data_IF_683815236536
#
_entry.id   IF_683815236536
#
_cell.length_a   1.000
_cell.length_b   1.000
_cell.length_c   1.000
_cell.angle_alpha   90.00
_cell.angle_beta   90.00
_cell.angle_gamma   90.00
#
_symmetry.space_group_name_H-M   'P 1'
#
loop_
_entity.id
_entity.type
_entity.pdbx_description
1 polymer ?
#
# COMPACT_ATOMS: atom_id res chain seq x y z
N UNK A 1 -105.60 21.41 -12.63
CA UNK A 1 -106.69 22.25 -12.71
C UNK A 1 -105.76 23.37 -13.38
N UNK A 2 -106.34 23.99 -14.23
CA UNK A 2 -106.37 25.38 -15.20
C UNK A 2 -105.07 26.13 -15.05
N UNK A 3 -104.84 26.09 -16.20
CA UNK A 3 -105.02 27.09 -17.50
C UNK A 3 -103.94 27.61 -17.86
N UNK A 4 -103.28 28.28 -18.79
CA UNK A 4 -103.86 28.32 -20.05
C UNK A 4 -102.68 29.91 -20.59
N UNK A 5 -102.64 30.05 -21.42
CA UNK A 5 -102.47 30.84 -22.68
C UNK A 5 -101.53 32.17 -22.54
N UNK A 6 -100.82 32.75 -23.52
CA UNK A 6 -101.27 33.43 -24.69
C UNK A 6 -100.09 33.62 -25.51
N UNK A 7 -99.46 33.18 -26.51
CA UNK A 7 -99.14 33.56 -27.91
C UNK A 7 -99.33 35.08 -27.87
N UNK A 8 -98.57 35.29 -28.75
CA UNK A 8 -98.11 36.14 -29.96
C UNK A 8 -97.02 37.31 -30.07
N UNK A 9 -96.35 37.09 -31.21
CA UNK A 9 -96.19 37.76 -32.04
C UNK A 9 -94.98 38.79 -31.97
N UNK A 10 -93.84 39.21 -32.84
CA UNK A 10 -93.95 39.18 -34.24
C UNK A 10 -92.09 39.17 -34.53
N UNK A 11 -92.12 39.21 -35.58
CA UNK A 11 -91.27 39.37 -36.73
C UNK A 11 -89.92 40.52 -36.66
N UNK A 12 -89.19 41.08 -36.25
CA UNK A 12 -88.27 41.53 -37.77
C UNK A 12 -86.95 41.87 -37.39
N UNK A 13 -85.94 41.40 -38.48
CA UNK A 13 -85.00 42.60 -39.28
C UNK A 13 -83.35 41.79 -38.53
N UNK A 14 -83.29 40.93 -39.56
CA UNK A 14 -82.06 40.34 -40.17
C UNK A 14 -80.71 41.91 -40.38
N UNK A 15 -80.15 41.89 -39.37
CA UNK A 15 -78.42 42.48 -40.27
C UNK A 15 -77.99 41.36 -39.59
N UNK A 16 -76.48 40.88 -40.71
CA UNK A 16 -75.91 40.04 -40.87
C UNK A 16 -74.32 41.08 -40.12
N UNK A 17 -73.92 41.12 -39.14
CA UNK A 17 -72.26 41.75 -39.11
C UNK A 17 -71.28 40.05 -38.85
N UNK A 18 -70.77 39.65 -39.88
CA UNK A 18 -69.63 38.93 -39.80
C UNK A 18 -68.44 39.74 -39.73
N UNK A 19 -68.06 39.26 -37.82
CA UNK A 19 -67.08 39.51 -37.27
C UNK A 19 -66.23 38.52 -37.64
N UNK A 20 -64.96 38.97 -38.25
CA UNK A 20 -63.73 38.33 -38.60
C UNK A 20 -63.37 38.30 -36.67
N UNK A 21 -63.08 37.16 -36.53
CA UNK A 21 -62.52 36.76 -35.48
C UNK A 21 -60.68 36.73 -35.89
N UNK A 22 -60.35 37.89 -35.62
CA UNK A 22 -58.66 37.47 -35.37
C UNK A 22 -58.51 37.08 -34.37
N UNK A 23 -58.12 35.89 -34.81
CA UNK A 23 -56.63 34.73 -33.80
C UNK A 23 -55.64 36.13 -33.73
N UNK A 24 -55.48 36.59 -32.79
CA UNK A 24 -54.39 37.60 -32.12
C UNK A 24 -53.15 35.70 -32.00
N UNK A 25 -52.43 35.76 -32.53
CA UNK A 25 -51.15 34.84 -32.36
C UNK A 25 -50.45 35.68 -31.36
N UNK A 26 -50.54 35.54 -30.30
CA UNK A 26 -49.79 36.00 -28.76
C UNK A 26 -48.52 34.88 -29.33
N UNK A 27 -47.60 35.57 -30.24
CA UNK A 27 -45.98 35.56 -29.86
C UNK A 27 -45.61 35.82 -28.57
N UNK A 28 -46.02 35.27 -27.27
CA UNK A 28 -45.25 35.27 -26.20
C UNK A 28 -43.92 35.74 -26.42
N UNK A 29 -43.42 37.06 -26.46
CA UNK A 29 -42.15 37.88 -26.58
C UNK A 29 -41.37 36.68 -25.52
N UNK A 30 -40.71 35.64 -25.80
CA UNK A 30 -40.01 34.72 -24.63
C UNK A 30 -39.02 36.00 -23.87
N UNK A 31 -39.79 36.25 -22.60
CA UNK A 31 -38.60 37.03 -22.16
C UNK A 31 -37.58 36.56 -21.40
N UNK A 32 -36.40 37.59 -21.90
CA UNK A 32 -35.23 36.80 -21.75
C UNK A 32 -35.03 37.01 -20.18
N UNK A 33 -34.52 36.02 -19.08
CA UNK A 33 -33.99 36.14 -18.09
C UNK A 33 -32.76 36.48 -17.72
N UNK A 34 -32.98 37.40 -16.89
CA UNK A 34 -31.00 37.59 -16.63
C UNK A 34 -30.39 37.00 -15.26
N UNK A 35 -29.67 36.25 -15.36
CA UNK A 35 -29.18 35.41 -14.37
C UNK A 35 -27.77 35.39 -13.86
N UNK A 36 -27.43 35.30 -13.26
CA UNK A 36 -25.64 35.22 -12.97
C UNK A 36 -25.29 33.77 -12.97
N UNK A 37 -24.16 33.48 -13.90
CA UNK A 37 -23.99 32.10 -13.77
C UNK A 37 -22.65 31.61 -12.90
N UNK A 38 -21.82 30.53 -12.92
CA UNK A 38 -20.60 30.32 -12.40
C UNK A 38 -20.14 29.01 -13.18
N UNK A 39 -18.65 28.90 -13.01
CA UNK A 39 -18.46 27.14 -13.45
C UNK A 39 -18.15 26.18 -12.36
N UNK A 40 -18.77 25.03 -13.19
CA UNK A 40 -18.21 23.75 -12.18
C UNK A 40 -16.83 23.82 -11.95
N UNK A 41 -16.70 23.39 -10.98
CA UNK A 41 -15.27 23.46 -10.75
C UNK A 41 -14.81 21.73 -9.85
N UNK A 42 -13.59 21.52 -10.81
CA UNK A 42 -13.39 20.01 -10.44
C UNK A 42 -12.50 19.85 -9.40
N UNK A 43 -13.16 19.14 -8.21
CA UNK A 43 -11.92 19.41 -7.27
C UNK A 43 -11.76 17.47 -7.15
N UNK A 44 -10.18 18.02 -7.69
CA UNK A 44 -9.31 16.38 -7.22
C UNK A 44 -9.14 16.75 -6.15
N UNK A 45 -9.45 16.35 -5.14
CA UNK A 45 -8.91 15.61 -3.71
C UNK A 45 -7.92 14.40 -3.38
N UNK A 46 -7.60 14.23 -2.98
CA UNK A 46 -6.50 13.04 -2.41
C UNK A 46 -7.13 12.91 -1.29
N UNK A 47 -7.34 11.61 -1.09
CA UNK A 47 -7.61 11.18 0.30
C UNK A 47 -6.46 10.56 1.14
N UNK A 48 -6.21 11.34 1.87
CA UNK A 48 -5.01 10.83 2.77
C UNK A 48 -5.39 10.23 4.51
N UNK A 49 -5.00 8.57 4.77
CA UNK A 49 -5.48 8.47 5.42
C UNK A 49 -4.22 8.07 6.73
N UNK A 50 -4.51 8.85 7.84
CA UNK A 50 -3.52 8.47 8.73
C UNK A 50 -3.38 7.06 9.75
N UNK A 51 -2.70 6.71 10.01
CA UNK A 51 -2.18 5.59 11.14
C UNK A 51 -1.41 5.83 11.84
N UNK A 52 -1.46 4.94 13.09
CA UNK A 52 -0.22 4.77 13.94
C UNK A 52 0.55 3.66 13.82
N UNK A 53 1.93 3.83 13.57
CA UNK A 53 2.77 2.21 12.69
C UNK A 53 3.64 2.28 13.88
N UNK A 54 4.76 1.45 13.64
CA UNK A 54 5.63 1.57 14.57
C UNK A 54 6.80 0.71 13.43
N UNK A 55 7.99 0.75 13.37
CA UNK A 55 9.19 0.73 12.74
C UNK A 55 9.86 -0.55 12.92
N UNK A 56 9.63 -1.58 12.18
CA UNK A 56 10.76 -2.59 11.91
C UNK A 56 11.67 -2.92 10.99
N UNK A 57 12.60 -3.58 11.83
CA UNK A 57 13.88 -3.66 10.48
C UNK A 57 13.33 -4.14 9.13
N UNK A 58 14.09 -4.13 7.73
CA UNK A 58 13.91 -4.67 6.72
C UNK A 58 14.07 -5.67 6.55
N UNK A 59 15.02 -6.37 7.48
CA UNK A 59 15.54 -7.41 7.46
C UNK A 59 15.82 -8.38 9.36
N UNK A 60 14.90 -8.80 10.14
CA UNK A 60 15.82 -9.44 10.84
C UNK A 60 16.40 -10.94 10.55
N UNK A 61 17.50 -11.50 10.99
CA UNK A 61 18.13 -12.61 10.97
C UNK A 61 18.44 -13.17 12.26
N UNK A 62 17.93 -14.47 12.27
CA UNK A 62 18.43 -15.11 14.05
C UNK A 62 19.36 -16.01 13.82
N UNK A 63 20.23 -15.80 14.75
CA UNK A 63 21.71 -16.02 14.27
C UNK A 63 21.93 -17.20 15.61
N UNK A 64 22.32 -18.59 15.70
CA UNK A 64 22.46 -19.82 16.63
C UNK A 64 23.26 -20.75 15.89
N UNK A 65 24.13 -20.86 16.87
CA UNK A 65 25.14 -21.74 16.68
C UNK A 65 24.89 -23.54 16.75
N UNK A 66 25.57 -23.93 15.33
CA UNK A 66 24.86 -25.37 15.15
C UNK A 66 25.96 -26.49 15.95
N UNK A 67 26.68 -26.08 16.95
CA UNK A 67 27.20 -26.90 18.04
C UNK A 67 26.41 -26.99 19.34
N UNK A 68 26.76 -28.36 20.07
CA UNK A 68 26.02 -27.85 21.23
C UNK A 68 27.36 -27.22 22.52
N UNK A 69 28.38 -26.99 22.00
CA UNK A 69 29.42 -27.07 23.44
C UNK A 69 29.06 -25.61 23.93
N UNK A 70 29.57 -25.28 25.09
CA UNK A 70 29.89 -23.74 25.43
C UNK A 70 30.13 -22.46 25.02
N UNK A 71 30.15 -21.56 24.86
CA UNK A 71 30.31 -20.11 24.86
C UNK A 71 31.50 -19.98 25.52
N UNK A 72 32.76 -20.05 24.63
CA UNK A 72 33.97 -19.48 25.23
C UNK A 72 34.36 -18.21 24.92
N UNK A 73 33.75 -17.29 24.05
CA UNK A 73 33.68 -15.63 23.41
C UNK A 73 33.52 -15.46 23.39
N UNK A 74 32.76 -14.04 23.23
CA UNK A 74 31.83 -12.86 21.82
C UNK A 74 32.67 -12.11 21.86
N UNK A 75 32.52 -11.53 20.90
CA UNK A 75 33.47 -10.54 20.34
C UNK A 75 32.20 -8.92 19.56
N UNK A 76 31.15 -9.20 19.90
CA UNK A 76 30.15 -8.47 19.34
C UNK A 76 29.24 -7.90 20.74
N UNK A 77 28.88 -6.58 20.58
CA UNK A 77 27.73 -5.97 21.61
C UNK A 77 26.40 -5.48 20.78
N UNK A 78 25.30 -5.66 21.48
CA UNK A 78 24.11 -4.34 20.96
C UNK A 78 24.39 -3.37 20.33
N UNK A 79 23.87 -2.86 19.19
CA UNK A 79 24.24 -1.69 18.54
C UNK A 79 25.07 -1.76 17.48
N UNK A 80 26.44 -3.28 17.64
CA UNK A 80 27.63 -3.07 17.08
C UNK A 80 26.90 -2.92 15.57
N UNK A 81 28.13 -2.68 14.38
CA UNK A 81 27.88 -2.74 12.91
C UNK A 81 29.12 -3.34 12.64
N UNK A 82 28.65 -4.70 12.11
CA UNK A 82 29.45 -6.29 11.58
C UNK A 82 29.13 -6.35 10.11
N UNK A 83 30.29 -6.78 9.70
CA UNK A 83 30.37 -7.21 8.22
C UNK A 83 30.42 -8.05 8.10
N UNK A 84 30.24 -8.88 6.67
CA UNK A 84 29.85 -10.07 6.40
C UNK A 84 30.85 -10.80 6.53
N UNK A 85 30.60 -12.31 7.24
CA UNK A 85 31.64 -13.05 7.71
C UNK A 85 32.48 -12.96 8.74
N UNK A 86 32.19 -11.65 9.73
CA UNK A 86 33.11 -11.55 10.63
C UNK A 86 32.89 -12.22 11.51
N UNK A 87 33.53 -12.65 12.40
CA UNK A 87 33.15 -13.27 13.80
C UNK A 87 32.83 -13.09 14.76
N UNK A 88 31.64 -13.44 15.59
CA UNK A 88 30.63 -12.46 16.28
C UNK A 88 30.85 -13.46 18.21
N UNK A 89 31.13 -14.74 17.85
CA UNK A 89 31.06 -15.25 19.09
C UNK A 89 32.10 -16.89 18.26
N UNK A 90 32.28 -17.40 19.73
CA UNK A 90 33.06 -18.46 19.70
C UNK A 90 32.82 -19.86 20.90
N UNK A 91 32.39 -21.02 20.24
CA UNK A 91 32.34 -22.19 21.15
C UNK A 91 33.06 -22.88 21.40
N UNK A 92 33.34 -23.76 22.29
CA UNK A 92 34.21 -24.57 22.55
C UNK A 92 34.60 -25.35 21.18
N UNK A 93 35.76 -25.50 20.62
CA UNK A 93 36.20 -26.13 19.42
C UNK A 93 37.07 -27.31 19.90
N UNK A 94 37.75 -27.47 21.19
CA UNK A 94 38.89 -28.35 21.08
C UNK A 94 38.58 -29.79 20.92
N UNK A 95 37.47 -30.32 21.14
CA UNK A 95 37.28 -31.71 20.74
C UNK A 95 36.84 -31.65 19.50
N UNK A 96 36.48 -30.81 18.62
CA UNK A 96 36.40 -30.81 17.09
C UNK A 96 37.62 -30.61 16.25
N UNK A 97 38.50 -29.51 16.92
CA UNK A 97 40.15 -29.28 16.31
C UNK A 97 40.62 -30.98 16.29
N UNK A 98 40.51 -31.72 17.38
CA UNK A 98 40.75 -32.98 17.74
C UNK A 98 40.90 -33.96 16.76
N UNK A 99 39.52 -33.93 16.26
CA UNK A 99 39.13 -34.90 15.57
C UNK A 99 38.83 -34.63 14.07
N UNK A 100 39.02 -33.09 14.02
CA UNK A 100 39.60 -32.64 12.30
C UNK A 100 40.76 -33.18 12.25
N UNK A 101 41.61 -32.58 12.83
CA UNK A 101 43.14 -33.23 12.71
C UNK A 101 43.10 -34.35 12.17
N UNK A 102 42.74 -36.03 13.43
CA UNK A 102 43.01 -37.17 13.00
C UNK A 102 42.23 -37.14 11.43
N UNK A 103 41.10 -37.06 10.91
CA UNK A 103 40.14 -37.09 9.98
C UNK A 103 41.26 -36.29 8.90
N UNK A 104 41.77 -35.47 8.59
CA UNK A 104 43.00 -34.63 7.96
C UNK A 104 44.12 -35.89 7.53
N UNK A 105 44.88 -36.52 8.92
CA UNK A 105 45.67 -37.36 8.57
C UNK A 105 45.29 -38.59 8.15
N UNK A 106 44.24 -39.10 8.22
CA UNK A 106 43.73 -40.38 7.58
C UNK A 106 43.41 -39.90 5.97
N UNK A 107 42.80 -38.66 5.62
CA UNK A 107 42.80 -38.33 3.87
C UNK A 107 44.34 -38.40 3.53
N UNK A 108 45.37 -37.61 4.13
CA UNK A 108 46.72 -37.38 3.53
C UNK A 108 47.26 -39.10 3.50
N UNK A 109 47.07 -40.05 4.74
CA UNK A 109 47.43 -41.07 4.52
C UNK A 109 46.62 -41.92 2.96
N UNK A 110 45.55 -41.39 3.04
CA UNK A 110 44.69 -42.21 1.79
C UNK A 110 45.32 -41.21 0.58
N UNK A 111 45.72 -40.29 0.33
CA UNK A 111 46.36 -39.45 -0.62
C UNK A 111 47.37 -40.37 -1.06
N UNK A 112 48.35 -40.18 -0.08
CA UNK A 112 49.71 -41.31 -0.41
C UNK A 112 49.59 -42.20 -0.96
N UNK A 113 48.89 -43.12 -0.34
CA UNK A 113 48.71 -44.57 -0.68
C UNK A 113 48.01 -44.63 -2.28
N UNK A 114 46.84 -43.98 -2.37
CA UNK A 114 45.98 -43.81 -4.26
C UNK A 114 48.04 -43.34 -4.74
N UNK A 115 48.89 -42.32 -4.27
CA UNK A 115 49.32 -41.48 -5.20
C UNK A 115 50.86 -42.76 -5.58
N UNK A 116 51.41 -43.49 -4.46
CA UNK A 116 51.87 -44.69 -4.90
C UNK A 116 51.08 -45.65 -5.59
N UNK A 117 50.22 -45.73 -5.64
CA UNK A 117 49.56 -46.70 -6.13
C UNK A 117 49.66 -46.63 -7.95
N UNK A 118 49.14 -45.44 -7.89
CA UNK A 118 48.96 -44.71 -9.44
C UNK A 118 49.61 -44.92 -10.06
N UNK A 119 50.97 -45.29 -9.59
CA UNK A 119 52.04 -45.49 -10.40
C UNK A 119 52.47 -46.90 -10.70
N UNK A 120 51.67 -47.95 -9.90
CA UNK A 120 51.63 -49.15 -10.38
C UNK A 120 50.75 -49.37 -11.37
N UNK A 121 49.28 -48.82 -11.28
CA UNK A 121 48.34 -48.48 -12.23
C UNK A 121 48.60 -48.30 -13.78
N UNK A 122 49.24 -46.98 -13.43
CA UNK A 122 49.65 -46.74 -15.01
C UNK A 122 50.78 -46.98 -15.76
N UNK A 123 51.80 -48.42 -15.14
CA UNK A 123 52.39 -48.86 -15.22
C UNK A 123 51.77 -50.69 -15.83
N UNK A 124 50.20 -50.48 -16.05
CA UNK A 124 49.60 -51.99 -16.13
C UNK A 124 49.56 -53.14 -14.97
N UNK A 125 50.16 -53.12 -13.87
CA UNK A 125 50.21 -54.02 -13.01
C UNK A 125 49.44 -54.11 -11.99
N UNK A 126 48.77 -53.26 -11.33
CA UNK A 126 47.38 -52.70 -10.66
C UNK A 126 46.01 -53.25 -11.60
N UNK A 127 45.76 -54.44 -10.93
CA UNK A 127 43.83 -54.33 -11.70
C UNK A 127 42.78 -53.64 -10.88
N UNK A 128 41.88 -52.90 -12.54
CA UNK A 128 41.06 -51.80 -12.45
C UNK A 128 40.15 -52.00 -10.75
N UNK A 129 39.88 -53.07 -10.38
CA UNK A 129 39.16 -53.13 -9.28
C UNK A 129 39.99 -52.40 -7.95
N UNK A 130 41.21 -52.72 -7.95
CA UNK A 130 42.14 -52.73 -6.67
C UNK A 130 42.87 -50.80 -7.18
N UNK A 131 42.43 -50.61 -7.93
CA UNK A 131 42.33 -48.84 -8.44
C UNK A 131 41.13 -48.37 -7.78
N UNK A 132 40.19 -48.59 -8.30
CA UNK A 132 38.80 -48.52 -8.21
C UNK A 132 38.38 -48.24 -6.29
N UNK A 133 39.02 -49.37 -5.81
CA UNK A 133 38.85 -49.66 -4.29
C UNK A 133 39.65 -48.58 -3.65
N UNK A 134 40.86 -48.05 -4.49
CA UNK A 134 41.63 -46.92 -3.76
C UNK A 134 40.86 -45.77 -4.10
N UNK A 135 40.59 -45.82 -4.69
CA UNK A 135 39.91 -44.09 -5.21
C UNK A 135 38.47 -43.87 -4.02
N UNK A 136 37.76 -45.20 -3.84
CA UNK A 136 36.50 -45.11 -3.15
C UNK A 136 37.08 -44.72 -1.47
N UNK A 137 38.81 -45.12 -1.01
CA UNK A 137 39.08 -45.25 -0.06
C UNK A 137 39.25 -43.74 0.32
N UNK A 138 40.21 -42.67 -0.51
CA UNK A 138 40.23 -41.31 -0.89
C UNK A 138 39.30 -40.64 -0.38
N UNK A 139 37.79 -40.97 -1.36
CA UNK A 139 36.78 -40.29 -0.91
C UNK A 139 36.06 -40.86 -0.04
N UNK A 140 36.17 -42.01 0.81
CA UNK A 140 35.97 -41.62 2.07
C UNK A 140 36.21 -40.92 3.03
N UNK A 141 37.58 -40.83 2.92
CA UNK A 141 38.46 -40.13 3.88
C UNK A 141 38.52 -38.76 3.76
N UNK A 142 37.87 -38.06 2.56
CA UNK A 142 37.92 -37.09 2.23
C UNK A 142 36.66 -36.42 2.55
N UNK A 143 35.54 -37.16 2.27
CA UNK A 143 34.06 -36.54 3.10
C UNK A 143 33.81 -36.89 4.48
N UNK A 144 34.81 -37.96 5.00
CA UNK A 144 35.10 -37.47 6.96
C UNK A 144 35.48 -36.44 7.54
N UNK A 145 36.56 -36.00 6.45
CA UNK A 145 37.65 -34.94 7.18
C UNK A 145 36.49 -34.02 7.06
N UNK A 146 35.74 -33.37 5.49
CA UNK A 146 34.94 -32.44 5.34
C UNK A 146 33.92 -32.27 5.98
N UNK A 147 33.14 -33.64 6.96
CA UNK A 147 32.51 -33.31 7.89
C UNK A 147 32.81 -32.76 9.52
N UNK A 148 34.08 -33.02 9.81
CA UNK A 148 34.62 -32.55 10.89
C UNK A 148 35.18 -31.36 10.91
N UNK A 149 35.77 -30.97 9.09
CA UNK A 149 35.98 -29.45 8.82
C UNK A 149 34.69 -28.68 9.14
N UNK A 150 33.49 -28.72 8.68
CA UNK A 150 31.84 -27.84 8.59
C UNK A 150 31.53 -28.49 10.49
N UNK A 151 32.07 -29.59 11.08
CA UNK A 151 32.01 -29.51 12.54
C UNK A 151 32.14 -28.23 13.47
N UNK A 152 34.01 -28.44 13.06
CA UNK A 152 34.37 -27.34 13.79
C UNK A 152 34.16 -25.54 13.16
N UNK A 153 33.48 -25.57 12.29
CA UNK A 153 33.40 -24.24 11.67
C UNK A 153 32.18 -23.63 12.02
N UNK A 154 30.95 -24.83 12.47
CA UNK A 154 30.05 -24.97 13.45
C UNK A 154 30.11 -24.25 14.37
N UNK A 155 31.13 -24.36 15.30
CA UNK A 155 31.64 -24.15 16.47
C UNK A 155 31.87 -22.51 16.59
N UNK A 156 32.34 -21.67 15.31
CA UNK A 156 31.70 -20.13 15.24
C UNK A 156 30.97 -19.75 15.07
N UNK A 157 30.20 -18.77 15.26
CA UNK A 157 29.30 -17.84 15.15
C UNK A 157 29.14 -16.54 14.35
N UNK A 158 29.38 -16.50 12.53
CA UNK A 158 29.78 -15.53 11.80
C UNK A 158 28.64 -15.29 11.51
N UNK A 159 28.67 -13.49 11.04
CA UNK A 159 27.64 -12.76 10.07
C UNK A 159 27.53 -13.17 8.52
N UNK A 160 26.13 -13.80 8.32
CA UNK A 160 26.24 -13.63 7.17
C UNK A 160 26.13 -12.65 6.06
N UNK A 161 25.93 -11.50 6.85
CA UNK A 161 26.12 -10.14 5.84
C UNK A 161 26.08 -9.31 6.97
N UNK A 162 26.67 -8.10 5.60
CA UNK A 162 26.27 -6.73 6.93
C UNK A 162 25.16 -6.21 7.74
N UNK A 163 25.22 -5.70 8.97
CA UNK A 163 24.14 -5.22 9.62
C UNK A 163 24.25 -4.59 10.44
N UNK A 164 23.53 -4.82 12.24
CA UNK A 164 23.65 -4.40 13.30
C UNK A 164 23.39 -5.42 13.92
N UNK A 165 23.83 -5.77 14.99
CA UNK A 165 23.33 -6.47 16.48
C UNK A 165 22.20 -5.71 16.97
N UNK A 166 21.17 -6.05 16.93
CA UNK A 166 19.96 -6.17 17.06
C UNK A 166 19.54 -6.46 18.98
N UNK A 167 19.83 -7.43 19.03
CA UNK A 167 19.78 -8.29 20.21
C UNK A 167 20.90 -9.11 20.74
N UNK A 168 21.31 -9.47 21.58
CA UNK A 168 22.52 -10.53 22.32
C UNK A 168 22.11 -11.55 23.34
N UNK A 169 21.51 -12.70 23.09
CA UNK A 169 20.90 -13.41 24.20
C UNK A 169 22.08 -14.59 24.35
N UNK A 170 23.18 -14.42 24.89
CA UNK A 170 24.26 -15.48 24.73
C UNK A 170 25.25 -14.63 25.70
N UNK A 171 25.51 -15.49 26.79
CA UNK A 171 26.59 -15.21 27.79
C UNK A 171 27.94 -16.06 27.55
N UNK A 172 29.48 -15.76 27.74
CA UNK A 172 30.14 -16.41 27.97
C UNK A 172 30.14 -17.68 28.94
N UNK A 173 30.16 -19.20 28.81
CA UNK A 173 29.73 -19.89 29.53
C UNK A 173 28.22 -20.81 29.70
N UNK A 174 27.56 -19.99 28.67
CA UNK A 174 26.57 -20.80 28.24
C UNK A 174 26.29 -21.68 27.70
N UNK A 175 25.57 -22.86 27.22
CA UNK A 175 25.69 -24.17 26.42
C UNK A 175 25.04 -23.00 25.36
N UNK A 176 25.60 -23.48 23.77
CA UNK A 176 25.22 -22.79 22.55
C UNK A 176 24.15 -23.49 22.28
N UNK A 177 23.07 -23.47 22.89
CA UNK A 177 22.02 -24.58 22.58
C UNK A 177 21.14 -24.00 21.55
N UNK A 178 20.48 -24.72 20.48
CA UNK A 178 19.41 -24.87 19.30
C UNK A 178 18.51 -23.66 19.36
N UNK A 179 17.85 -23.91 20.54
CA UNK A 179 16.61 -23.23 20.96
C UNK A 179 16.19 -22.06 20.90
N UNK A 180 17.32 -21.22 20.61
CA UNK A 180 16.70 -19.56 20.84
C UNK A 180 17.87 -19.26 20.00
N UNK A 181 17.48 -17.89 19.43
CA UNK A 181 18.32 -17.02 18.41
C UNK A 181 19.56 -16.44 19.60
N UNK A 182 20.70 -16.76 19.54
CA UNK A 182 21.73 -16.42 20.17
C UNK A 182 21.98 -15.06 20.30
N UNK A 183 22.10 -14.41 18.56
CA UNK A 183 22.31 -13.02 18.58
C UNK A 183 21.12 -12.47 16.92
N UNK A 184 20.53 -11.70 17.63
CA UNK A 184 19.78 -11.15 16.26
C UNK A 184 20.37 -10.12 15.39
N UNK A 185 20.87 -10.77 14.27
CA UNK A 185 21.35 -9.06 12.86
C UNK A 185 20.34 -8.66 12.16
N UNK A 186 20.23 -7.54 12.41
CA UNK A 186 18.85 -6.20 11.66
C UNK A 186 19.83 -5.67 10.27
N UNK A 187 19.34 -5.56 9.62
CA UNK A 187 19.70 -4.57 8.37
C UNK A 187 18.26 -3.49 8.57
N UNK A 188 19.17 -2.10 8.47
CA UNK A 188 18.36 -0.97 8.85
C UNK A 188 18.71 -0.18 8.03
N UNK A 189 19.11 -0.07 6.58
CA UNK A 189 19.40 0.31 5.48
C UNK A 189 18.05 1.12 5.14
N UNK A 190 17.23 0.16 5.00
CA UNK A 190 16.03 0.71 4.61
C UNK A 190 14.86 -0.32 6.16
N UNK A 191 13.55 0.52 6.12
CA UNK A 191 13.11 -0.24 7.05
C UNK A 191 11.48 -0.42 6.81
N UNK A 192 11.01 -1.06 7.57
CA UNK A 192 9.18 -0.59 7.24
C UNK A 192 8.18 -0.48 8.47
N UNK A 193 7.88 0.84 8.14
CA UNK A 193 7.06 1.08 9.58
C UNK A 193 5.44 0.31 8.89
N UNK A 194 5.34 -0.41 9.80
CA UNK A 194 4.12 -1.51 10.05
C UNK A 194 2.87 -0.70 10.89
N UNK A 195 1.99 -0.91 10.25
CA UNK A 195 0.56 -0.20 10.46
C UNK A 195 -0.61 -1.06 10.12
N UNK A 196 -1.61 -1.15 11.26
CA UNK A 196 -2.42 -1.89 11.32
C UNK A 196 -3.89 -1.34 10.99
N UNK A 197 -4.58 -1.73 9.86
CA UNK A 197 -5.29 -1.18 8.82
C UNK A 197 -6.67 -1.75 9.00
N UNK A 198 -8.04 -1.52 9.42
CA UNK A 198 -9.34 -1.83 9.83
C UNK A 198 -9.89 -2.23 8.41
N UNK A 199 -10.33 -3.43 8.63
CA UNK A 199 -11.62 -4.37 7.29
C UNK A 199 -11.85 -3.72 6.87
N UNK A 200 -12.47 -2.16 7.11
CA UNK A 200 -13.91 -1.41 6.16
C UNK A 200 -12.11 -0.53 5.18
N UNK A 201 -11.41 -0.14 5.41
CA UNK A 201 -10.11 0.67 4.74
C UNK A 201 -8.99 0.17 3.85
N UNK A 202 -9.20 -1.80 3.90
CA UNK A 202 -7.86 -2.27 3.36
C UNK A 202 -7.77 -2.99 1.83
N UNK A 203 -9.18 -2.17 1.58
CA UNK A 203 -9.63 -2.75 0.44
C UNK A 203 -8.67 -1.55 -0.92
N UNK A 204 -8.72 -0.07 -0.18
CA UNK A 204 -8.18 0.84 -0.71
C UNK A 204 -6.46 0.77 -0.26
N UNK A 205 -6.14 -0.09 -0.32
CA UNK A 205 -4.69 -0.10 -0.16
C UNK A 205 -3.98 -0.84 -1.22
N UNK A 206 -2.96 -0.59 -2.03
CA UNK A 206 -2.44 -1.19 -3.08
C UNK A 206 -0.71 -1.06 -2.95
N UNK A 207 -0.29 -2.15 -3.55
CA UNK A 207 1.23 -1.85 -3.54
C UNK A 207 2.19 -0.18 -4.20
N UNK A 208 2.38 0.01 -3.86
CA UNK A 208 3.20 1.29 -4.59
C UNK A 208 2.70 2.53 -4.00
N UNK A 209 1.62 2.80 -3.51
CA UNK A 209 1.10 4.11 -2.53
C UNK A 209 2.06 4.59 -1.60
N UNK A 210 1.93 5.96 -2.15
CA UNK A 210 2.84 6.97 -1.44
C UNK A 210 2.67 7.41 0.18
N UNK A 211 3.39 6.95 0.81
CA UNK A 211 3.34 7.36 2.26
C UNK A 211 4.39 8.39 2.81
N UNK A 212 3.92 9.49 3.82
CA UNK A 212 4.41 10.26 4.57
C UNK A 212 4.52 9.67 5.68
N UNK A 213 5.84 9.57 6.73
CA UNK A 213 6.23 9.05 7.87
C UNK A 213 6.50 10.32 8.93
N UNK A 214 5.72 10.32 9.87
CA UNK A 214 6.19 11.13 10.92
C UNK A 214 6.50 10.59 12.29
N UNK A 215 8.11 10.72 12.68
CA UNK A 215 8.54 10.04 13.77
C UNK A 215 8.88 11.13 14.94
N UNK A 216 8.14 10.67 15.99
CA UNK A 216 8.09 12.09 17.27
C UNK A 216 9.77 11.74 18.22
N UNK A 217 9.85 10.92 18.06
CA UNK A 217 11.34 10.34 18.23
C UNK A 217 12.94 11.23 17.82
N UNK A 218 12.15 11.97 16.49
CA UNK A 218 12.93 12.51 15.84
C UNK A 218 12.60 13.97 15.42
N UNK A 219 11.92 14.52 16.36
CA UNK A 219 11.54 16.21 16.13
C UNK A 219 9.93 15.94 15.09
N UNK A 220 9.23 15.01 15.02
CA UNK A 220 8.63 15.08 14.10
C UNK A 220 8.96 15.24 12.61
N UNK A 221 10.62 14.76 12.16
CA UNK A 221 11.04 13.89 11.05
C UNK A 221 10.10 13.93 9.81
N UNK A 222 10.19 14.41 8.93
CA UNK A 222 9.26 13.37 7.71
C UNK A 222 10.01 12.81 7.22
N UNK A 223 9.59 11.43 6.73
CA UNK A 223 10.36 10.31 5.75
C UNK A 223 9.25 10.22 4.47
N UNK A 224 9.48 10.43 3.33
CA UNK A 224 8.70 9.46 2.51
C UNK A 224 9.00 7.99 1.89
N UNK A 225 7.75 7.30 1.89
CA UNK A 225 7.86 5.70 1.74
C UNK A 225 7.09 5.61 1.17
N UNK A 226 7.06 3.99 0.45
CA UNK A 226 5.78 3.45 0.01
C UNK A 226 5.08 1.80 0.23
N UNK A 227 3.99 1.70 -0.04
CA UNK A 227 3.34 0.81 0.04
C UNK A 227 4.28 -0.34 -0.27
N UNK A 228 4.99 -1.21 0.59
CA UNK A 228 5.72 -2.42 0.34
C UNK A 228 4.59 -3.73 0.02
N UNK A 229 3.94 -3.96 1.09
CA UNK A 229 2.80 -5.12 0.90
C UNK A 229 1.46 -4.82 2.27
N UNK A 230 0.88 -5.34 1.40
CA UNK A 230 -0.57 -5.36 2.14
C UNK A 230 -1.23 -6.55 2.58
N UNK A 231 -1.31 -7.11 4.04
CA UNK A 231 -1.12 -8.41 4.77
C UNK A 231 -2.62 -8.74 4.13
N UNK A 232 -2.60 -9.88 4.10
CA UNK A 232 -3.44 -10.94 3.26
C UNK A 232 -4.74 -11.66 4.12
N UNK A 233 -4.32 -12.18 5.62
CA UNK A 233 -4.45 -12.05 7.01
C UNK A 233 -4.69 -11.25 7.94
N UNK A 234 -6.05 -11.10 8.18
CA UNK A 234 -6.64 -10.35 9.37
C UNK A 234 -6.14 -11.01 10.92
N UNK A 235 -5.52 -10.14 11.49
CA UNK A 235 -5.76 -10.21 13.43
C UNK A 235 -7.02 -10.38 13.62
N UNK A 236 -6.90 -11.76 14.36
CA UNK A 236 -8.48 -12.20 15.06
C UNK A 236 -8.95 -10.91 15.70
N UNK A 237 -8.04 -10.69 16.37
CA UNK A 237 -8.46 -10.26 17.41
C UNK A 237 -8.85 -8.29 17.50
N UNK A 238 -8.26 -7.65 16.64
CA UNK A 238 -8.02 -6.24 16.01
C UNK A 238 -8.92 -6.24 14.81
N UNK A 239 -9.26 -7.24 14.58
CA UNK A 239 -9.87 -6.97 12.76
C UNK A 239 -9.37 -6.35 11.79
N UNK A 240 -8.42 -6.31 11.67
CA UNK A 240 -7.01 -5.04 11.27
C UNK A 240 -6.03 -6.00 10.04
N UNK A 241 -5.68 -5.19 8.91
CA UNK A 241 -4.31 -5.60 8.58
C UNK A 241 -3.09 -5.29 8.87
N UNK A 242 -2.49 -6.14 8.88
CA UNK A 242 -0.62 -5.47 8.64
C UNK A 242 -0.49 -5.14 7.47
N UNK A 243 -0.37 -3.22 6.99
CA UNK A 243 0.70 -2.87 6.03
C UNK A 243 1.42 -2.48 6.36
N UNK A 244 2.67 -2.53 4.97
CA UNK A 244 4.04 -2.31 5.58
C UNK A 244 4.57 -1.41 4.34
N UNK A 245 4.98 0.04 4.98
CA UNK A 245 5.24 0.66 4.30
C UNK A 245 6.73 0.67 4.38
N UNK A 246 7.81 1.05 2.84
CA UNK A 246 8.98 0.81 3.02
C UNK A 246 9.65 2.27 3.25
N UNK A 247 10.55 2.31 3.72
CA UNK A 247 11.57 3.65 3.73
C UNK A 247 12.98 3.47 3.76
N UNK A 248 13.48 4.74 2.68
CA UNK A 248 15.01 4.65 2.97
C UNK A 248 15.69 5.29 4.57
N UNK A 249 16.40 4.63 4.89
CA UNK A 249 17.18 4.94 6.42
C UNK A 249 18.77 5.63 5.75
N UNK A 250 18.84 5.92 4.85
CA UNK A 250 20.17 6.80 4.18
C UNK A 250 20.87 7.02 5.76
N UNK A 251 20.65 8.17 6.51
CA UNK A 251 20.98 8.24 7.94
C UNK A 251 20.83 7.74 9.14
N UNK A 252 20.30 6.30 8.70
CA UNK A 252 20.21 4.90 9.94
C UNK A 252 19.82 5.92 10.95
N UNK A 253 18.75 6.88 11.50
CA UNK A 253 18.34 7.41 12.44
C UNK A 253 17.05 6.69 13.14
N UNK A 254 16.34 5.69 11.79
CA UNK A 254 15.41 5.44 11.96
C UNK A 254 15.68 3.99 12.66
N UNK A 255 15.04 4.19 13.67
CA UNK A 255 15.36 2.41 14.91
C UNK A 255 14.56 2.09 14.89
N UNK A 256 14.55 0.48 14.28
CA UNK A 256 13.30 -0.89 15.15
C UNK A 256 12.57 -0.31 16.79
N UNK A 257 11.40 -0.52 16.49
CA UNK A 257 10.65 -0.22 17.73
C UNK A 257 10.50 1.47 17.98
N UNK A 258 10.75 1.77 17.15
CA UNK A 258 10.21 3.45 17.27
C UNK A 258 8.91 3.47 16.57
N UNK A 259 7.82 4.63 17.16
CA UNK A 259 6.70 4.98 16.84
C UNK A 259 6.41 5.93 16.05
N UNK A 260 5.89 5.47 15.10
CA UNK A 260 5.47 6.83 13.79
C UNK A 260 4.13 7.09 13.77
N UNK A 261 3.82 8.29 13.09
CA UNK A 261 2.39 8.28 12.22
C UNK A 261 2.68 8.26 10.80
N UNK A 262 1.90 7.60 9.96
CA UNK A 262 2.16 7.32 8.63
C UNK A 262 0.87 7.73 7.75
N UNK A 263 0.84 8.64 7.32
CA UNK A 263 0.06 9.42 6.45
C UNK A 263 -0.05 8.74 5.11
N UNK A 264 -0.67 7.63 4.72
CA UNK A 264 -1.49 7.31 3.03
C UNK A 264 -2.22 7.64 2.13
N UNK A 265 -1.37 8.45 1.23
CA UNK A 265 -1.76 9.18 0.30
C UNK A 265 -2.40 8.12 -0.81
N UNK A 266 -3.52 8.15 -1.23
CA UNK A 266 -4.44 7.43 -2.30
C UNK A 266 -4.65 8.30 -3.36
N UNK A 267 -4.65 7.76 -4.54
CA UNK A 267 -5.30 8.05 -5.75
C UNK A 267 -6.11 9.03 -5.88
N UNK A 268 -6.46 10.07 -6.58
CA UNK A 268 -8.18 10.39 -6.56
C UNK A 268 -8.94 9.36 -6.99
N UNK A 269 -9.77 8.62 -6.21
CA UNK A 269 -11.24 8.84 -6.62
C UNK A 269 -11.92 9.70 -7.41
N UNK A 270 -12.53 9.84 -8.22
CA UNK A 270 -12.95 9.90 -9.59
C UNK A 270 -13.63 11.42 -8.82
N UNK A 271 -13.10 12.50 -10.11
CA UNK A 271 -13.18 13.83 -9.79
C UNK A 271 -14.70 14.43 -9.36
N UNK A 272 -14.74 14.88 -8.27
CA UNK A 272 -15.80 15.42 -7.68
C UNK A 272 -16.32 16.84 -8.21
N UNK A 273 -17.41 17.35 -8.52
CA UNK A 273 -17.51 18.38 -9.51
C UNK A 273 -18.33 19.31 -8.07
N UNK A 274 -17.46 20.47 -7.98
CA UNK A 274 -17.88 21.41 -7.13
C UNK A 274 -19.18 22.64 -7.47
N UNK A 275 -20.26 22.71 -6.85
CA UNK A 275 -21.06 24.07 -7.26
C UNK A 275 -21.49 24.66 -6.30
N UNK A 276 -21.63 25.84 -6.03
CA UNK A 276 -22.30 26.76 -5.10
C UNK A 276 -23.19 26.20 -4.74
N UNK A 277 -23.50 26.23 -3.55
CA UNK A 277 -24.82 25.61 -2.58
C UNK A 277 -26.04 26.26 -3.19
N UNK A 278 -25.99 28.14 -3.69
CA UNK A 278 -27.11 28.50 -4.40
C UNK A 278 -27.42 28.27 -5.54
N UNK A 279 -26.69 27.14 -5.59
CA UNK A 279 -27.08 26.80 -7.49
C UNK A 279 -28.09 25.72 -7.10
N UNK A 280 -28.23 24.94 -6.05
CA UNK A 280 -28.92 23.47 -6.03
C UNK A 280 -29.90 24.32 -5.49
N UNK A 281 -31.56 23.67 -6.33
CA UNK A 281 -32.65 23.56 -6.09
C UNK A 281 -32.60 22.07 -5.42
N UNK A 282 -34.42 22.11 -4.87
CA UNK A 282 -35.33 21.07 -4.68
C UNK A 282 -36.50 20.86 -5.90
N UNK A 283 -36.68 19.61 -6.21
CA UNK A 283 -37.99 19.73 -7.14
C UNK A 283 -39.29 19.08 -5.61
N UNK A 284 -40.43 19.07 -6.01
CA UNK A 284 -41.40 19.12 -5.17
C UNK A 284 -41.13 17.24 -4.71
N UNK A 285 -40.24 16.51 -5.38
CA UNK A 285 -40.42 15.49 -4.39
C UNK A 285 -38.94 15.41 -3.44
N UNK A 286 -37.96 16.53 -3.23
CA UNK A 286 -37.11 16.83 -2.54
C UNK A 286 -36.34 16.46 -3.31
N UNK A 287 -35.63 15.66 -4.75
CA UNK A 287 -34.79 15.66 -5.44
C UNK A 287 -33.61 16.88 -5.66
N UNK A 288 -32.73 16.76 -5.40
CA UNK A 288 -31.71 17.97 -5.56
C UNK A 288 -31.33 17.51 -7.28
N UNK A 289 -31.64 19.19 -7.88
CA UNK A 289 -31.16 19.66 -9.61
C UNK A 289 -30.55 21.14 -9.09
N UNK A 290 -30.01 20.97 -10.40
CA UNK A 290 -29.72 22.52 -10.46
C UNK A 290 -29.79 23.07 -11.95
N UNK A 291 -29.66 24.16 -12.52
CA UNK A 291 -29.98 24.79 -13.98
C UNK A 291 -28.34 25.29 -14.71
N UNK A 292 -28.31 24.60 -15.72
CA UNK A 292 -26.90 24.56 -16.43
C UNK A 292 -27.59 25.15 -17.54
N UNK A 293 -26.84 26.36 -18.26
CA UNK A 293 -26.65 27.08 -19.44
C UNK A 293 -25.94 26.49 -20.62
N UNK A 294 -26.65 26.04 -21.91
CA UNK A 294 -26.06 26.36 -22.73
C UNK A 294 -25.37 27.22 -23.51
N UNK A 295 -24.26 27.41 -23.90
CA UNK A 295 -23.60 29.11 -24.32
C UNK A 295 -23.97 29.15 -25.78
N UNK A 296 -24.30 28.30 -26.90
CA UNK A 296 -24.99 28.55 -27.73
C UNK A 296 -26.36 28.72 -27.92
N UNK A 297 -27.21 27.63 -27.15
CA UNK A 297 -28.68 28.49 -27.24
C UNK A 297 -29.12 29.18 -26.49
N UNK A 298 -28.09 29.61 -25.48
CA UNK A 298 -28.64 30.75 -24.38
C UNK A 298 -30.25 30.25 -23.87
N UNK A 299 -29.91 28.62 -23.37
CA UNK A 299 -31.54 28.11 -22.91
C UNK A 299 -30.70 27.68 -21.57
N UNK A 300 -31.39 27.50 -20.36
CA UNK A 300 -31.44 27.19 -19.16
C UNK A 300 -32.01 25.30 -19.55
N UNK A 301 -30.96 24.46 -18.75
CA UNK A 301 -31.70 23.27 -19.01
C UNK A 301 -31.09 22.13 -17.38
N UNK A 302 -32.51 21.82 -17.08
CA UNK A 302 -32.61 21.27 -15.36
C UNK A 302 -31.83 20.38 -15.59
N UNK A 303 -30.81 20.03 -14.32
CA UNK A 303 -29.98 18.35 -14.79
C UNK A 303 -30.32 18.08 -13.49
N UNK A 304 -30.33 17.00 -12.88
CA UNK A 304 -30.98 16.59 -12.16
C UNK A 304 -29.27 15.51 -11.11
N UNK A 305 -29.29 16.36 -10.19
CA UNK A 305 -27.77 15.81 -9.27
C UNK A 305 -27.94 14.58 -8.45
N UNK A 306 -26.87 14.26 -7.90
CA UNK A 306 -26.24 13.70 -6.57
C UNK A 306 -25.61 14.24 -6.12
N UNK A 307 -25.52 14.55 -4.89
CA UNK A 307 -24.97 15.46 -3.65
C UNK A 307 -23.81 13.92 -2.85
N UNK A 308 -22.69 14.45 -3.34
CA UNK A 308 -21.72 13.43 -2.35
C UNK A 308 -21.43 14.00 -0.74
N UNK A 309 -21.20 15.58 -0.77
CA UNK A 309 -21.16 15.82 0.51
C UNK A 309 -20.97 17.51 0.69
N UNK A 310 -21.03 18.16 1.54
CA UNK A 310 -20.82 19.49 1.53
C UNK A 310 -19.13 19.65 1.81
N UNK A 311 -18.73 20.60 1.00
CA UNK A 311 -17.61 21.15 1.18
C UNK A 311 -16.99 22.68 1.11
N UNK A 312 -16.37 23.54 1.78
CA UNK A 312 -16.47 24.64 2.33
C UNK A 312 -17.34 25.86 1.61
N UNK A 313 -18.88 25.33 1.87
CA UNK A 313 -20.08 25.92 1.49
C UNK A 313 -20.36 25.77 0.00
N UNK A 314 -19.71 24.69 -0.69
CA UNK A 314 -20.02 24.22 -1.92
C UNK A 314 -20.55 23.34 -1.74
N UNK A 315 -21.22 22.34 -3.07
CA UNK A 315 -21.69 21.21 -2.79
C UNK A 315 -21.17 20.33 -3.57
N UNK A 316 -20.31 19.30 -3.18
CA UNK A 316 -20.07 18.23 -4.15
C UNK A 316 -20.93 17.14 -4.59
N UNK A 317 -20.69 17.41 -6.07
CA UNK A 317 -21.71 16.35 -7.72
C UNK A 317 -21.49 15.32 -7.51
N UNK A 318 -21.20 14.14 -6.72
CA UNK A 318 -20.68 12.88 -7.91
C UNK A 318 -21.63 12.58 -9.31
N UNK A 319 -22.86 12.86 -9.83
CA UNK A 319 -22.72 12.73 -11.09
C UNK A 319 -23.90 13.72 -11.71
N UNK A 320 -24.42 13.77 -12.55
CA UNK A 320 -25.88 14.42 -13.03
C UNK A 320 -25.27 15.53 -13.92
N UNK A 321 -23.41 16.31 -13.97
CA UNK A 321 -22.78 17.16 -13.90
C UNK A 321 -21.63 16.94 -14.64
N UNK A 322 -21.39 17.58 -15.72
CA UNK A 322 -19.91 17.48 -16.46
C UNK A 322 -19.42 18.53 -16.25
N UNK A 323 -17.72 18.40 -16.43
CA UNK A 323 -16.75 19.30 -16.24
C UNK A 323 -17.08 20.26 -17.20
N UNK A 324 -16.28 21.59 -16.81
CA UNK A 324 -17.05 22.95 -18.16
C UNK A 324 -18.13 23.48 -18.10
N UNK A 325 -19.35 22.86 -17.66
CA UNK A 325 -20.58 23.35 -17.48
C UNK A 325 -20.76 24.57 -16.80
N UNK A 326 -21.47 25.45 -17.18
CA UNK A 326 -21.78 27.11 -16.27
C UNK A 326 -23.49 26.49 -15.85
N UNK A 327 -23.12 26.89 -14.49
CA UNK A 327 -24.62 26.65 -13.46
C UNK A 327 -25.19 27.73 -13.25
N UNK A 328 -26.38 27.97 -13.11
CA UNK A 328 -26.88 29.21 -12.20
C UNK A 328 -27.04 29.47 -10.85
N UNK A 329 -25.86 30.39 -10.56
CA UNK A 329 -25.86 30.66 -9.62
C UNK A 329 -26.99 31.54 -8.66
N UNK A 330 -27.57 32.13 -9.65
CA UNK A 330 -28.69 33.56 -8.95
C UNK A 330 -29.79 33.84 -10.52
N UNK A 331 -30.98 34.18 -9.71
CA UNK A 331 -31.82 33.91 -10.74
C UNK A 331 -32.70 32.56 -10.82
N UNK A 332 -31.87 31.34 -10.44
CA UNK A 332 -32.35 29.78 -10.95
C UNK A 332 -34.58 29.85 -9.99
N UNK A 333 -34.19 30.35 -9.22
CA UNK A 333 -35.74 29.78 -8.57
C UNK A 333 -36.99 30.61 -9.89
N UNK A 334 -36.70 31.28 -10.72
CA UNK A 334 -37.32 32.24 -11.81
C UNK A 334 -37.24 31.78 -12.96
N UNK A 335 -36.17 30.67 -13.00
CA UNK A 335 -35.78 29.86 -14.06
C UNK A 335 -36.77 28.51 -14.18
N UNK A 336 -37.19 28.33 -15.59
CA UNK A 336 -37.70 26.96 -15.98
C UNK A 336 -37.05 26.32 -17.22
N UNK A 337 -37.10 25.10 -17.49
CA UNK A 337 -36.13 24.45 -18.46
C UNK A 337 -37.02 24.69 -19.27
N UNK A 338 -35.82 24.77 -20.54
CA UNK A 338 -35.80 25.25 -21.55
C UNK A 338 -35.94 26.98 -21.62
N UNK A 339 -35.81 27.80 -20.45
CA UNK A 339 -35.98 29.31 -20.49
C UNK A 339 -35.05 29.92 -21.20
N UNK A 340 -34.79 31.13 -22.02
CA UNK A 340 -34.21 31.93 -22.35
C UNK A 340 -33.48 32.99 -21.84
N UNK A 341 -31.99 32.54 -21.31
CA UNK A 341 -31.24 33.60 -20.67
C UNK A 341 -30.10 34.58 -20.78
N UNK A 342 -29.73 35.27 -20.27
CA UNK A 342 -28.86 36.05 -20.66
C UNK A 342 -27.99 36.42 -18.98
N UNK A 343 -26.72 36.41 -19.53
CA UNK A 343 -25.48 36.41 -17.73
C UNK A 343 -24.64 37.23 -18.37
#
# INVERSE_FOLDING_TARGET
MKNLLIVLTLASLLTACHQETQQQNNVSASKVLKVKVGPVVVLQEQKTLAYSGTIEASQTIPLTFQSMEKVTAIYVDEGDFVKQGQLLAKADNRSMVSAYQAALAKYDQAIDARDRLKKVYDAGSLPEIKWVGVNSKVAQAEANRDHYKKSLENCELRAPTNGFIGARNIEVGMSAVQIQSAIKLVKIESVAAKISVPESEISLFEKGHEAILHVSALNNSKYTGQVEKVGVVANRLSRTYDVKVEVKNTDLKLKPGMVCKVEVIFPFSNPVLLVPMTAVNSDANNKPFVFTVDRNTKKAHKKTIHIASIVNNKIAVSSGLEADELVIVMGNQKVSNNTEVSW
#
